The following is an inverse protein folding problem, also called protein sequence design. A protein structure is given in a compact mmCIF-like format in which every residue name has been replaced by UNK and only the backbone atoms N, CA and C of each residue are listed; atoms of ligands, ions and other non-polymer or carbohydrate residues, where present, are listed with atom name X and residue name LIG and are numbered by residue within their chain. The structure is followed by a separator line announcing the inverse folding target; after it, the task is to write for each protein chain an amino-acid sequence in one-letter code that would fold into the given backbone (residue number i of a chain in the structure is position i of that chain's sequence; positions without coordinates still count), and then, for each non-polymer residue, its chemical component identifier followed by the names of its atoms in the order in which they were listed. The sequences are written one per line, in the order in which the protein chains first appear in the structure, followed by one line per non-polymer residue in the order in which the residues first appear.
data_IF_995860825326
#
_entry.id   IF_995860825326
#
_cell.length_a   1.000
_cell.length_b   1.000
_cell.length_c   1.000
_cell.angle_alpha   90.00
_cell.angle_beta   90.00
_cell.angle_gamma   90.00
#
_symmetry.space_group_name_H-M   'P 1'
#
loop_
_entity.id
_entity.type
_entity.pdbx_description
1 polymer ?
#
# COMPACT_ATOMS: atom_id res chain seq x y z
N UNK A 1 -86.48 -18.08 -3.83
CA UNK A 1 -87.14 -17.53 -3.05
C UNK A 1 -88.04 -18.17 -2.18
N UNK A 2 -87.26 -18.00 -0.66
CA UNK A 2 -88.39 -16.64 0.05
C UNK A 2 -87.38 -16.18 0.96
N UNK A 3 -87.66 -14.83 1.58
CA UNK A 3 -87.84 -13.60 2.57
C UNK A 3 -86.42 -12.96 2.55
N UNK A 4 -86.61 -11.99 2.77
CA UNK A 4 -87.51 -11.11 3.75
C UNK A 4 -87.00 -9.52 3.88
N UNK A 5 -88.23 -8.57 3.62
CA UNK A 5 -88.18 -6.92 4.45
C UNK A 5 -87.02 -6.38 4.67
N UNK A 6 -87.20 -5.02 4.08
CA UNK A 6 -87.90 -3.99 4.50
C UNK A 6 -87.32 -3.02 6.20
N UNK A 7 -86.59 -2.00 6.12
CA UNK A 7 -87.09 -0.61 5.85
C UNK A 7 -86.27 0.77 6.43
N UNK A 8 -86.00 1.56 5.48
CA UNK A 8 -86.10 3.06 5.74
C UNK A 8 -85.41 3.99 6.67
N UNK A 9 -84.71 4.51 6.69
CA UNK A 9 -85.27 6.18 6.62
C UNK A 9 -83.50 6.89 6.95
N UNK A 10 -83.78 8.53 6.23
CA UNK A 10 -82.73 8.92 6.33
C UNK A 10 -81.98 9.92 8.14
N UNK A 11 -80.73 9.68 7.82
CA UNK A 11 -80.35 10.81 9.37
C UNK A 11 -79.26 11.53 8.25
N UNK A 12 -79.70 12.37 8.62
CA UNK A 12 -78.47 14.14 7.64
C UNK A 12 -77.68 14.08 9.18
N UNK A 13 -76.40 13.89 8.87
CA UNK A 13 -75.37 14.79 9.56
C UNK A 13 -74.54 15.73 9.11
N UNK A 14 -73.75 16.39 9.42
CA UNK A 14 -73.27 17.97 9.40
C UNK A 14 -71.59 17.57 9.63
N UNK A 15 -71.79 18.22 8.15
CA UNK A 15 -69.72 18.78 8.41
C UNK A 15 -68.78 17.74 8.35
N UNK A 16 -68.02 16.80 6.95
CA UNK A 16 -67.05 16.41 7.06
C UNK A 16 -66.27 17.69 6.65
N UNK A 17 -64.88 18.19 7.83
CA UNK A 17 -63.87 18.60 7.07
C UNK A 17 -63.28 18.11 5.99
N UNK A 18 -63.34 18.55 5.09
CA UNK A 18 -61.55 17.99 3.81
C UNK A 18 -60.62 18.87 4.40
N UNK A 19 -59.55 17.77 4.88
CA UNK A 19 -58.77 17.21 5.14
C UNK A 19 -58.15 17.76 3.68
N UNK A 20 -57.40 18.40 2.86
CA UNK A 20 -56.84 18.40 1.83
C UNK A 20 -55.65 17.66 2.21
N UNK A 21 -55.15 17.36 1.19
CA UNK A 21 -53.54 16.18 1.12
C UNK A 21 -52.39 17.66 1.87
N UNK A 22 -51.92 17.19 2.54
CA UNK A 22 -50.83 17.48 2.79
C UNK A 22 -49.85 17.54 1.03
N UNK A 23 -50.01 18.46 0.97
CA UNK A 23 -48.21 18.76 -0.16
C UNK A 23 -47.30 18.33 0.72
N UNK A 24 -46.50 17.10 1.08
CA UNK A 24 -45.28 16.67 0.86
C UNK A 24 -44.25 17.69 0.15
N UNK A 25 -43.69 18.43 -0.06
CA UNK A 25 -42.60 18.80 -0.73
C UNK A 25 -41.57 18.06 -1.06
N UNK A 26 -42.00 17.52 -2.05
CA UNK A 26 -41.31 16.02 -2.90
C UNK A 26 -39.63 16.26 -3.18
N UNK A 27 -39.86 17.66 -3.31
CA UNK A 27 -37.97 18.09 -3.67
C UNK A 27 -36.94 17.65 -2.98
N UNK A 28 -36.63 17.90 -1.86
CA UNK A 28 -35.36 17.35 -1.27
C UNK A 28 -35.13 16.51 -0.69
N UNK A 29 -36.34 15.26 -0.73
CA UNK A 29 -35.64 13.55 -0.68
C UNK A 29 -35.79 13.12 -2.22
N UNK A 30 -36.89 13.43 -3.14
CA UNK A 30 -36.56 12.94 -4.39
C UNK A 30 -34.78 12.82 -5.23
N UNK A 31 -34.47 13.92 -4.54
CA UNK A 31 -33.02 14.09 -5.67
C UNK A 31 -31.93 13.61 -4.88
N UNK A 32 -31.98 13.24 -3.40
CA UNK A 32 -31.20 12.21 -2.47
C UNK A 32 -31.81 10.65 -2.23
N UNK A 33 -32.70 10.49 -3.27
CA UNK A 33 -32.86 9.09 -3.52
C UNK A 33 -32.29 9.15 -5.10
N UNK A 34 -32.58 10.24 -6.05
CA UNK A 34 -31.97 9.52 -7.48
C UNK A 34 -30.85 9.66 -7.70
N UNK A 35 -29.44 10.51 -6.54
CA UNK A 35 -28.55 10.40 -6.36
C UNK A 35 -27.88 9.54 -5.78
N UNK A 36 -28.66 8.54 -5.28
CA UNK A 36 -28.36 7.20 -3.90
C UNK A 36 -28.12 5.92 -5.39
N UNK A 37 -29.81 6.53 -5.81
CA UNK A 37 -29.98 5.12 -6.89
C UNK A 37 -29.15 5.22 -8.00
N UNK A 38 -28.65 6.78 -8.73
CA UNK A 38 -28.11 6.18 -9.47
C UNK A 38 -26.02 5.67 -9.32
N UNK A 39 -25.77 6.14 -8.14
CA UNK A 39 -24.61 5.75 -7.64
C UNK A 39 -24.67 4.08 -6.95
N UNK A 40 -25.55 4.06 -6.47
CA UNK A 40 -26.22 2.49 -6.87
C UNK A 40 -25.53 1.74 -8.00
N UNK A 41 -26.26 1.53 -8.75
CA UNK A 41 -26.07 1.85 -10.55
C UNK A 41 -24.66 1.59 -11.24
N UNK A 42 -24.27 2.89 -10.50
CA UNK A 42 -22.89 3.16 -11.27
C UNK A 42 -21.91 1.93 -10.01
N UNK A 43 -21.94 1.48 -8.81
CA UNK A 43 -21.38 0.72 -8.20
C UNK A 43 -21.50 -0.43 -8.73
N UNK A 44 -22.75 -1.08 -8.52
CA UNK A 44 -22.77 -2.09 -8.97
C UNK A 44 -22.27 -2.47 -9.98
N UNK A 45 -22.49 -2.08 -11.81
CA UNK A 45 -21.83 -2.08 -12.98
C UNK A 45 -20.87 -1.98 -12.97
N UNK A 46 -19.46 -0.74 -12.19
CA UNK A 46 -18.42 -0.79 -12.43
C UNK A 46 -17.65 -1.55 -11.18
N UNK A 47 -18.34 -2.46 -10.25
CA UNK A 47 -18.04 -3.36 -9.48
C UNK A 47 -18.26 -4.60 -10.79
N UNK A 48 -19.01 -4.73 -11.93
CA UNK A 48 -18.84 -6.08 -12.28
C UNK A 48 -19.95 -6.98 -11.45
N UNK A 49 -20.98 -6.33 -11.20
CA UNK A 49 -21.69 -6.80 -9.99
C UNK A 49 -23.32 -7.66 -11.04
N UNK A 50 -23.77 -6.70 -11.60
CA UNK A 50 -24.53 -6.25 -12.17
C UNK A 50 -25.76 -7.20 -12.07
N UNK A 51 -26.32 -6.68 -10.55
CA UNK A 51 -27.59 -7.35 -9.60
C UNK A 51 -28.93 -7.46 -10.71
N UNK A 52 -29.23 -6.90 -11.43
CA UNK A 52 -30.34 -6.98 -12.84
C UNK A 52 -31.81 -6.38 -12.17
N UNK A 53 -31.71 -5.37 -11.03
CA UNK A 53 -32.72 -5.41 -10.64
C UNK A 53 -33.12 -3.78 -10.90
N UNK A 54 -32.32 -3.20 -11.71
CA UNK A 54 -32.50 -1.86 -11.62
C UNK A 54 -31.86 -2.36 -13.38
N UNK A 55 -32.62 -1.76 -14.64
CA UNK A 55 -32.40 -2.02 -15.70
C UNK A 55 -32.62 -0.41 -16.80
N UNK A 56 -31.39 -0.17 -17.87
CA UNK A 56 -31.62 1.37 -17.98
C UNK A 56 -32.34 1.36 -19.10
N UNK A 57 -33.41 1.79 -19.58
CA UNK A 57 -34.49 2.28 -20.29
C UNK A 57 -34.26 3.08 -21.05
N UNK A 58 -33.67 3.77 -20.99
CA UNK A 58 -33.02 5.18 -21.73
C UNK A 58 -32.21 4.16 -22.67
N UNK A 59 -32.23 4.33 -24.21
CA UNK A 59 -31.06 4.14 -25.12
C UNK A 59 -29.24 4.41 -25.07
N UNK A 60 -29.23 5.76 -24.49
CA UNK A 60 -27.90 6.28 -24.13
C UNK A 60 -27.62 5.48 -23.30
N UNK A 61 -28.24 5.53 -21.75
CA UNK A 61 -27.06 4.62 -20.54
C UNK A 61 -27.65 3.07 -20.91
N UNK A 62 -28.60 2.30 -22.06
CA UNK A 62 -27.81 1.34 -22.69
C UNK A 62 -26.87 1.01 -23.45
N UNK A 63 -26.59 1.84 -23.91
CA UNK A 63 -24.74 2.13 -24.69
C UNK A 63 -23.42 2.56 -23.68
N UNK A 64 -23.83 3.31 -22.81
CA UNK A 64 -22.34 3.59 -21.84
C UNK A 64 -22.41 2.53 -20.87
N UNK A 65 -23.84 1.72 -20.57
CA UNK A 65 -23.33 0.82 -19.34
C UNK A 65 -22.69 0.01 -19.57
N UNK A 66 -22.28 -1.14 -20.83
CA UNK A 66 -21.26 -1.91 -21.06
C UNK A 66 -19.91 -0.74 -21.46
N UNK A 67 -19.65 -0.28 -21.97
CA UNK A 67 -18.64 0.71 -21.43
C UNK A 67 -17.87 0.84 -20.14
N UNK A 68 -19.15 1.39 -19.06
CA UNK A 68 -18.51 1.35 -17.67
C UNK A 68 -18.13 -0.57 -17.12
N UNK A 69 -18.71 -0.98 -17.42
CA UNK A 69 -18.48 -2.63 -16.99
C UNK A 69 -17.14 -3.12 -17.37
N UNK A 70 -16.59 -2.24 -18.93
CA UNK A 70 -15.58 -3.01 -19.30
C UNK A 70 -14.58 -1.96 -18.71
N UNK A 71 -15.01 -0.42 -18.08
CA UNK A 71 -13.83 0.41 -17.68
C UNK A 71 -13.85 -0.45 -15.89
N UNK A 72 -15.03 -0.81 -15.55
CA UNK A 72 -14.83 -1.53 -14.01
C UNK A 72 -13.87 -2.49 -14.25
N UNK A 73 -14.37 -3.56 -15.37
CA UNK A 73 -13.25 -4.78 -15.60
C UNK A 73 -12.08 -4.05 -15.56
N UNK A 74 -11.44 -3.89 -16.23
CA UNK A 74 -9.84 -3.03 -16.43
C UNK A 74 -9.55 -2.34 -14.76
N UNK A 75 -10.22 -1.64 -14.90
CA UNK A 75 -9.72 -1.25 -13.01
C UNK A 75 -9.48 -2.24 -12.26
N UNK A 76 -10.21 -3.44 -11.93
CA UNK A 76 -10.49 -4.63 -11.44
C UNK A 76 -9.42 -5.20 -11.34
N UNK A 77 -8.97 -5.48 -12.68
CA UNK A 77 -7.93 -6.45 -13.40
C UNK A 77 -6.56 -5.73 -12.98
N UNK A 78 -6.34 -4.35 -13.61
CA UNK A 78 -5.34 -3.36 -12.98
C UNK A 78 -4.97 -3.23 -11.42
N UNK A 79 -6.16 -2.89 -10.32
CA UNK A 79 -5.67 -2.90 -8.85
C UNK A 79 -4.72 -4.73 -8.67
N UNK A 80 -5.36 -5.69 -9.27
CA UNK A 80 -5.20 -6.94 -9.03
C UNK A 80 -3.72 -7.02 -9.37
N UNK A 81 -3.37 -6.79 -10.78
CA UNK A 81 -2.23 -6.57 -11.23
C UNK A 81 -1.21 -5.63 -10.39
N UNK A 82 -1.68 -4.75 -10.21
CA UNK A 82 -0.80 -3.57 -8.90
C UNK A 82 -0.74 -4.22 -7.82
N UNK A 83 -1.57 -5.06 -7.17
CA UNK A 83 -1.52 -6.23 -5.60
C UNK A 83 0.03 -7.45 -6.51
N UNK A 84 -0.23 -7.64 -7.41
CA UNK A 84 0.36 -8.47 -7.72
C UNK A 84 1.43 -7.73 -7.70
N UNK A 85 2.14 -6.39 -8.05
CA UNK A 85 3.88 -6.47 -8.20
C UNK A 85 4.17 -5.53 -6.72
N UNK A 86 3.27 -5.52 -5.94
CA UNK A 86 3.28 -5.12 -4.53
C UNK A 86 4.34 -6.43 -3.82
N UNK A 87 3.77 -7.41 -3.62
CA UNK A 87 4.17 -8.34 -2.46
C UNK A 87 5.46 -9.06 -2.93
N UNK A 88 6.23 -9.02 -4.03
CA UNK A 88 7.46 -9.69 -4.62
C UNK A 88 9.03 -8.60 -3.65
N UNK A 89 7.79 -6.96 -3.94
CA UNK A 89 9.05 -6.21 -3.41
C UNK A 89 9.33 -6.17 -1.87
N UNK A 90 7.93 -6.25 -1.19
CA UNK A 90 8.44 -6.45 -0.01
C UNK A 90 8.78 -7.72 0.93
N UNK A 91 8.59 -8.82 -0.28
CA UNK A 91 9.74 -10.22 -0.28
C UNK A 91 10.77 -9.87 0.16
N UNK A 92 10.84 -9.44 -0.80
CA UNK A 92 13.23 -8.98 -1.56
C UNK A 92 13.43 -8.21 -0.20
N UNK A 93 12.82 -7.10 0.27
CA UNK A 93 13.07 -6.19 1.40
C UNK A 93 13.58 -7.58 2.77
N UNK A 94 12.48 -7.95 3.14
CA UNK A 94 12.63 -8.84 4.20
C UNK A 94 13.61 -10.06 4.05
N UNK A 95 13.94 -10.30 2.56
CA UNK A 95 14.69 -11.25 2.79
C UNK A 95 16.08 -10.83 3.02
N UNK A 96 16.29 -9.50 2.77
CA UNK A 96 17.78 -8.49 2.85
C UNK A 96 17.43 -8.83 3.82
N UNK A 97 16.74 -8.19 4.97
CA UNK A 97 16.71 -8.02 6.23
C UNK A 97 17.06 -9.24 7.24
N UNK A 98 16.74 -10.80 6.67
CA UNK A 98 17.01 -11.88 7.33
C UNK A 98 18.21 -12.56 7.14
N UNK A 99 19.08 -12.06 5.58
CA UNK A 99 20.43 -12.36 5.72
C UNK A 99 20.83 -11.70 6.47
N UNK A 100 20.78 -10.20 6.31
CA UNK A 100 22.32 -9.39 7.03
C UNK A 100 22.00 -9.65 8.82
N UNK A 101 20.69 -10.14 9.51
CA UNK A 101 20.42 -10.81 10.67
C UNK A 101 21.49 -11.80 10.62
N UNK A 102 21.07 -12.95 9.53
CA UNK A 102 22.12 -13.89 9.66
C UNK A 102 23.63 -13.67 9.69
N UNK A 103 24.14 -12.81 9.01
CA UNK A 103 25.46 -11.97 9.00
C UNK A 103 25.48 -12.01 10.39
N UNK A 104 24.75 -10.94 10.50
CA UNK A 104 25.01 -10.32 12.02
C UNK A 104 25.65 -11.78 13.37
N UNK A 105 24.52 -12.25 13.25
CA UNK A 105 24.33 -13.26 14.13
C UNK A 105 25.86 -14.22 14.29
N UNK A 106 26.26 -14.29 13.19
CA UNK A 106 27.55 -15.03 12.76
C UNK A 106 28.96 -14.18 12.80
N UNK A 107 28.81 -12.96 13.35
CA UNK A 107 30.03 -11.98 13.54
C UNK A 107 30.85 -12.12 12.18
N UNK A 108 29.84 -11.56 11.00
CA UNK A 108 30.77 -11.37 9.89
C UNK A 108 31.46 -10.49 9.51
N UNK A 109 31.46 -9.29 10.71
CA UNK A 109 32.11 -8.14 10.59
C UNK A 109 33.29 -8.71 11.21
N UNK A 110 33.66 -9.19 12.49
CA UNK A 110 34.46 -9.42 13.08
C UNK A 110 35.40 -10.50 11.75
N UNK A 111 34.86 -11.30 11.53
CA UNK A 111 35.36 -12.14 10.06
C UNK A 111 36.39 -11.86 8.92
N UNK A 112 35.28 -10.44 8.28
CA UNK A 112 36.49 -9.26 7.69
C UNK A 112 37.38 -8.66 8.00
N UNK A 113 37.95 -8.80 9.66
CA UNK A 113 38.49 -7.85 9.93
C UNK A 113 39.85 -8.97 9.90
N UNK A 114 39.75 -10.49 10.36
CA UNK A 114 40.95 -11.05 9.99
C UNK A 114 41.57 -11.31 8.65
N UNK A 115 43.21 -11.54 8.49
CA UNK A 115 43.84 -11.44 7.58
C UNK A 115 43.95 -12.36 6.45
N UNK A 116 43.36 -13.27 6.60
CA UNK A 116 42.96 -14.93 6.42
C UNK A 116 42.04 -14.98 5.52
N UNK A 117 40.59 -14.23 6.12
CA UNK A 117 39.60 -13.51 5.40
C UNK A 117 39.39 -13.88 3.83
N UNK A 118 39.42 -15.16 3.27
CA UNK A 118 39.20 -15.08 1.81
C UNK A 118 37.86 -15.85 1.35
N UNK A 119 36.94 -15.93 2.38
CA UNK A 119 35.51 -16.22 2.30
C UNK A 119 34.85 -14.61 2.51
N UNK A 120 34.78 -13.66 1.42
CA UNK A 120 33.48 -12.71 2.12
C UNK A 120 32.96 -11.93 0.54
N UNK A 121 33.83 -12.08 -0.51
CA UNK A 121 33.73 -11.05 -1.51
C UNK A 121 32.15 -11.52 -2.24
N UNK A 122 31.57 -12.54 -2.05
CA UNK A 122 30.31 -12.77 -2.66
C UNK A 122 28.97 -12.47 -1.99
N UNK A 123 29.30 -12.43 -0.91
CA UNK A 123 28.11 -12.31 0.17
C UNK A 123 27.95 -10.48 0.42
N UNK A 124 29.06 -9.85 0.11
CA UNK A 124 28.97 -8.25 0.06
C UNK A 124 28.30 -8.04 -1.18
N UNK A 125 29.01 -8.15 -2.18
CA UNK A 125 28.11 -8.28 -4.02
C UNK A 125 26.45 -8.63 -3.80
N UNK A 126 26.36 -9.74 -3.25
CA UNK A 126 24.95 -10.08 -2.93
C UNK A 126 24.24 -8.92 -2.20
N UNK A 127 24.98 -8.84 -1.03
CA UNK A 127 24.11 -7.32 -0.16
C UNK A 127 23.89 -6.02 -0.78
N UNK A 128 25.21 -5.83 -1.64
CA UNK A 128 24.80 -4.62 -2.26
C UNK A 128 23.88 -4.63 -3.55
N UNK A 129 23.97 -5.70 -4.15
CA UNK A 129 22.50 -6.35 -5.34
C UNK A 129 21.59 -6.01 -4.60
N UNK A 130 20.99 -7.07 -3.16
CA UNK A 130 20.16 -6.51 -2.51
C UNK A 130 19.71 -5.82 -1.92
N UNK A 131 20.36 -4.33 -1.96
CA UNK A 131 19.71 -2.91 -1.41
C UNK A 131 19.70 -1.98 -2.61
N UNK A 132 20.68 -2.65 -3.65
CA UNK A 132 19.91 -1.94 -5.23
C UNK A 132 18.68 -2.43 -5.58
N UNK A 133 18.11 -3.18 -5.54
CA UNK A 133 17.01 -4.35 -5.36
C UNK A 133 15.97 -3.43 -4.75
N UNK A 134 16.28 -3.43 -3.65
CA UNK A 134 15.30 -2.32 -2.39
C UNK A 134 15.18 -1.24 -2.93
N UNK A 135 16.08 -0.33 -3.47
CA UNK A 135 16.10 0.71 -4.22
C UNK A 135 15.15 1.37 -4.89
N UNK A 136 15.41 0.15 -6.13
CA UNK A 136 14.27 0.28 -7.49
C UNK A 136 13.11 -0.34 -7.26
N UNK A 137 12.95 -0.93 -6.32
CA UNK A 137 11.29 -1.17 -5.46
C UNK A 137 10.65 0.05 -5.24
N UNK A 138 11.62 0.64 -3.58
CA UNK A 138 11.14 1.85 -3.06
C UNK A 138 10.95 3.07 -4.17
N UNK A 139 11.53 2.54 -5.75
CA UNK A 139 10.94 3.98 -6.59
C UNK A 139 9.84 3.73 -7.35
N UNK A 140 9.92 2.19 -7.44
CA UNK A 140 8.12 1.52 -8.13
C UNK A 140 7.05 1.46 -7.00
N UNK A 141 6.99 1.58 -5.60
CA UNK A 141 5.93 1.58 -4.67
C UNK A 141 6.64 2.13 -3.46
N UNK A 142 6.38 3.89 -4.04
CA UNK A 142 6.65 4.72 -2.87
C UNK A 142 5.88 4.70 -1.25
N UNK A 143 4.54 4.18 -1.47
CA UNK A 143 3.70 3.51 -0.24
C UNK A 143 4.66 2.78 0.29
N UNK A 144 5.56 1.66 0.21
CA UNK A 144 5.79 0.80 0.76
C UNK A 144 6.99 1.66 2.29
N UNK A 145 7.59 2.51 1.88
CA UNK A 145 8.16 3.30 2.65
C UNK A 145 7.47 3.48 3.68
N UNK A 146 6.48 3.91 4.17
CA UNK A 146 5.20 4.00 4.86
C UNK A 146 5.06 2.10 5.95
N UNK A 147 5.24 1.30 5.02
CA UNK A 147 5.23 0.04 5.98
C UNK A 147 6.40 -0.09 6.86
N UNK A 148 6.08 -0.10 8.09
CA UNK A 148 6.78 -0.69 9.29
C UNK A 148 6.59 -2.06 9.62
N UNK A 149 7.91 -2.46 9.50
CA UNK A 149 7.90 -4.17 9.85
C UNK A 149 8.07 -4.34 11.69
N UNK A 150 6.97 -5.61 12.29
CA UNK A 150 6.78 -5.40 13.52
C UNK A 150 8.13 -6.31 13.89
N UNK A 151 8.83 -7.29 13.12
CA UNK A 151 9.27 -8.09 13.17
C UNK A 151 10.80 -7.71 13.46
N UNK A 152 11.77 -6.80 14.24
CA UNK A 152 13.00 -6.24 13.80
C UNK A 152 13.65 -7.04 12.66
N UNK A 153 14.30 -8.46 12.74
CA UNK A 153 14.64 -9.48 11.79
C UNK A 153 14.34 -9.36 10.37
N UNK A 154 13.08 -8.89 10.24
CA UNK A 154 12.78 -8.20 8.65
C UNK A 154 12.61 -7.03 8.04
N UNK A 155 13.22 -6.21 9.45
CA UNK A 155 12.93 -4.68 8.89
C UNK A 155 14.17 -4.28 8.71
N UNK A 156 14.12 -3.64 7.15
CA UNK A 156 15.18 -2.49 6.97
C UNK A 156 15.71 -1.99 7.78
N UNK A 157 14.81 -1.18 7.84
CA UNK A 157 15.49 -0.24 8.80
C UNK A 157 15.89 -0.60 10.26
N UNK A 158 15.91 -2.00 10.90
CA UNK A 158 16.22 -2.74 11.85
C UNK A 158 18.13 -3.07 11.59
N UNK A 159 17.83 -3.90 10.13
CA UNK A 159 19.01 -4.03 9.22
C UNK A 159 20.10 -2.95 9.42
N UNK A 160 19.88 -1.49 9.04
CA UNK A 160 20.72 -0.24 8.60
C UNK A 160 22.22 -0.08 9.45
N UNK A 161 21.89 -0.36 10.69
CA UNK A 161 23.45 -0.17 11.19
C UNK A 161 24.05 -0.84 11.26
N UNK A 162 24.23 -2.34 10.99
CA UNK A 162 24.41 -3.32 10.84
C UNK A 162 25.29 -3.14 9.41
N UNK A 163 24.46 -2.77 8.37
CA UNK A 163 25.27 -2.67 7.28
C UNK A 163 26.04 -1.67 7.17
N UNK A 164 25.84 -0.25 7.83
CA UNK A 164 26.82 0.59 7.76
C UNK A 164 27.82 -0.05 8.49
N UNK A 165 27.93 -0.56 9.21
CA UNK A 165 29.33 -1.30 10.01
C UNK A 165 29.60 -2.25 9.02
N UNK A 166 29.46 -2.94 8.37
CA UNK A 166 29.58 -4.33 7.60
C UNK A 166 30.59 -3.12 6.42
N UNK A 167 29.80 -2.62 5.39
CA UNK A 167 30.34 -1.18 4.85
C UNK A 167 32.22 -0.37 5.26
N UNK A 168 31.72 -0.74 6.53
CA UNK A 168 32.89 0.69 7.01
C UNK A 168 33.81 -1.06 7.19
N UNK A 169 33.73 -2.14 7.68
CA UNK A 169 34.41 -2.86 8.25
C UNK A 169 35.50 -3.79 6.63
N UNK A 170 34.63 -3.67 5.81
CA UNK A 170 34.79 -4.41 4.63
C UNK A 170 35.87 -3.61 3.66
N UNK A 171 35.55 -1.85 3.82
CA UNK A 171 36.29 -1.26 3.16
C UNK A 171 37.73 -0.74 3.96
N UNK A 172 37.74 -1.26 5.50
CA UNK A 172 39.01 -0.81 6.09
C UNK A 172 40.45 -2.63 6.05
N UNK A 173 39.42 -3.15 5.21
CA UNK A 173 40.11 -4.63 5.06
C UNK A 173 41.60 -4.82 4.07
N UNK A 174 42.43 -5.67 4.86
CA UNK A 174 43.83 -5.76 4.45
C UNK A 174 43.89 -6.27 2.71
N UNK A 175 42.77 -7.00 2.38
CA UNK A 175 42.48 -7.67 1.04
C UNK A 175 41.64 -7.19 0.08
N UNK A 176 42.53 -6.65 -0.79
CA UNK A 176 42.41 -5.79 -1.86
C UNK A 176 40.64 -5.87 -2.29
N UNK A 177 40.04 -7.60 -2.48
CA UNK A 177 39.05 -7.42 -3.32
C UNK A 177 37.84 -7.38 -2.06
N UNK A 178 38.17 -7.44 -1.02
CA UNK A 178 36.96 -7.10 -0.25
C UNK A 178 36.83 -5.90 0.46
N UNK A 179 38.01 -4.76 -0.10
CA UNK A 179 37.94 -3.48 0.21
C UNK A 179 36.75 -3.19 -1.22
N UNK A 180 37.17 -3.92 -2.57
CA UNK A 180 36.12 -3.16 -3.71
C UNK A 180 34.80 -3.69 -3.58
N UNK A 181 34.70 -4.58 -2.74
CA UNK A 181 33.25 -5.10 -2.63
C UNK A 181 32.86 -4.16 -1.33
N UNK A 182 33.28 -3.57 -0.62
CA UNK A 182 32.72 -2.75 0.83
C UNK A 182 32.58 -1.45 0.35
N UNK A 183 33.35 -1.08 -1.20
CA UNK A 183 32.84 0.06 -2.36
C UNK A 183 32.08 0.50 -2.60
N UNK A 184 31.83 -1.19 -2.92
CA UNK A 184 30.41 -1.77 -3.68
C UNK A 184 29.40 -1.21 -2.90
N UNK A 185 29.66 -1.48 -1.75
CA UNK A 185 28.43 -1.84 -0.81
C UNK A 185 27.99 -0.03 -0.23
N UNK A 186 29.21 0.30 -0.26
CA UNK A 186 28.86 1.94 0.45
C UNK A 186 28.22 2.70 -1.02
N UNK A 187 28.60 2.39 -1.96
CA UNK A 187 28.10 3.00 -3.50
C UNK A 187 26.81 2.42 -3.15
N UNK A 188 26.33 1.30 -3.29
CA UNK A 188 24.73 1.18 -2.63
C UNK A 188 23.78 1.90 -1.47
N UNK A 189 24.76 1.86 -0.82
CA UNK A 189 24.12 2.94 0.86
C UNK A 189 23.90 4.24 0.40
N UNK A 190 24.85 4.57 -0.28
CA UNK A 190 24.51 5.90 -0.62
C UNK A 190 23.68 6.32 -1.91
N UNK A 191 23.49 5.54 -2.13
CA UNK A 191 22.49 5.60 -3.31
C UNK A 191 21.02 5.73 -2.69
N UNK A 192 20.92 4.49 -2.03
CA UNK A 192 19.60 4.14 -1.14
C UNK A 192 19.39 5.16 -0.40
N UNK A 193 20.57 6.03 0.46
CA UNK A 193 20.11 7.46 1.28
C UNK A 193 19.75 8.80 0.40
N UNK A 194 20.48 8.69 -0.85
CA UNK A 194 20.05 9.62 -1.90
C UNK A 194 18.58 9.46 -2.33
N UNK A 195 18.13 8.58 -2.53
CA UNK A 195 16.79 8.32 -2.37
C UNK A 195 15.88 8.85 -1.28
N UNK A 196 16.46 8.53 -0.01
CA UNK A 196 15.54 8.61 0.68
C UNK A 196 15.53 10.21 0.92
N UNK A 197 16.55 10.66 1.28
CA UNK A 197 16.84 12.59 0.56
C UNK A 197 15.89 12.87 -0.61
N UNK A 198 15.81 12.62 -1.90
CA UNK A 198 15.11 13.63 -2.74
C UNK A 198 13.99 13.01 -2.96
N UNK A 199 13.11 11.65 -2.23
CA UNK A 199 11.57 11.41 -3.08
C UNK A 199 11.20 11.46 -1.59
N UNK A 200 11.95 11.36 -0.01
CA UNK A 200 11.10 11.40 1.20
C UNK A 200 11.44 12.42 1.99
N UNK A 201 12.09 13.28 1.45
CA UNK A 201 12.63 14.66 2.53
C UNK A 201 13.17 14.35 3.52
N UNK A 202 14.09 13.37 4.17
CA UNK A 202 14.91 12.60 4.85
C UNK A 202 16.38 13.65 4.84
N UNK A 203 16.43 14.73 5.71
CA UNK A 203 17.47 15.82 6.54
C UNK A 203 18.95 14.46 6.60
N UNK A 204 20.10 15.01 6.46
CA UNK A 204 21.05 14.86 7.05
C UNK A 204 22.13 15.49 6.02
N UNK A 205 23.63 15.30 6.71
CA UNK A 205 24.61 16.02 6.02
C UNK A 205 26.03 15.13 5.15
N UNK A 206 25.69 13.97 5.71
CA UNK A 206 25.71 12.17 5.34
C UNK A 206 25.23 11.39 5.19
N UNK A 207 25.46 9.84 4.18
CA UNK A 207 24.53 9.01 4.08
C UNK A 207 24.26 8.73 5.64
N UNK A 208 24.99 8.28 6.78
CA UNK A 208 24.73 7.39 7.95
C UNK A 208 24.26 8.35 8.43
N UNK A 209 23.73 9.37 8.29
CA UNK A 209 22.99 10.61 9.05
C UNK A 209 21.61 10.20 8.60
N UNK A 210 21.20 10.24 7.44
CA UNK A 210 20.38 10.00 6.40
C UNK A 210 19.69 8.43 6.76
N UNK A 211 20.36 7.89 6.65
CA UNK A 211 20.01 6.50 7.15
C UNK A 211 19.59 6.45 8.62
N UNK A 212 20.40 6.84 9.50
CA UNK A 212 19.99 6.98 10.81
C UNK A 212 18.76 7.69 11.01
N UNK A 213 18.65 8.92 10.00
CA UNK A 213 16.85 8.99 10.42
C UNK A 213 15.84 8.31 9.48
N UNK A 214 16.18 7.69 8.62
CA UNK A 214 15.36 6.19 7.98
C UNK A 214 14.71 5.03 9.13
N UNK A 215 15.92 4.57 10.02
CA UNK A 215 15.89 3.47 11.44
C UNK A 215 14.67 4.80 12.45
N UNK A 216 14.99 5.90 12.65
CA UNK A 216 14.12 6.64 13.43
C UNK A 216 13.06 6.65 13.15
N UNK A 217 12.90 7.27 11.79
CA UNK A 217 11.25 7.10 11.14
C UNK A 217 10.42 6.15 11.27
N UNK A 218 11.06 5.03 11.13
CA UNK A 218 10.66 3.30 11.38
C UNK A 218 10.50 2.81 12.51
N UNK A 219 10.82 3.82 13.70
CA UNK A 219 10.65 3.19 15.42
C UNK A 219 11.61 2.31 15.49
N UNK A 220 12.43 2.42 15.23
CA UNK A 220 14.18 1.53 15.55
C UNK A 220 15.15 2.44 16.22
N UNK A 221 16.09 1.96 17.30
CA UNK A 221 16.63 2.96 17.79
C UNK A 221 18.12 2.81 17.03
N UNK A 222 19.04 3.85 17.00
CA UNK A 222 20.37 4.08 16.08
C UNK A 222 21.62 3.43 17.83
N UNK A 223 21.46 2.36 17.38
CA UNK A 223 23.01 1.78 17.99
C UNK A 223 24.04 3.10 17.91
N UNK A 224 24.89 3.90 18.61
CA UNK A 224 25.56 4.89 18.68
C UNK A 224 26.79 3.74 19.26
N UNK A 225 27.78 3.10 18.31
CA UNK A 225 29.11 2.38 19.48
C UNK A 225 29.44 3.37 20.02
N UNK A 226 30.03 3.16 21.34
CA UNK A 226 30.65 4.68 22.44
C UNK A 226 32.18 3.86 22.16
#
# INVERSE_FOLDING_TARGET
LPHARRVRSAMHLPNGERRLPQRVDLTEGAAHSEFAEALYISLVTLGTLGFGDVIPVDPWIRLFSPIQALTGFALLTAALSWFGQIYPALGRRRTLSIRVHLLEDNGYVETLREPEASTGNRLLEEVAASITEVRVDLTQNTETYYFRETDPRMSLAASMPYLQNLSVAARDSTVREIRADGELLQSALDDLARHFSTQFGLSGDSTGEILDHFVRDHGHAVQKET
#
